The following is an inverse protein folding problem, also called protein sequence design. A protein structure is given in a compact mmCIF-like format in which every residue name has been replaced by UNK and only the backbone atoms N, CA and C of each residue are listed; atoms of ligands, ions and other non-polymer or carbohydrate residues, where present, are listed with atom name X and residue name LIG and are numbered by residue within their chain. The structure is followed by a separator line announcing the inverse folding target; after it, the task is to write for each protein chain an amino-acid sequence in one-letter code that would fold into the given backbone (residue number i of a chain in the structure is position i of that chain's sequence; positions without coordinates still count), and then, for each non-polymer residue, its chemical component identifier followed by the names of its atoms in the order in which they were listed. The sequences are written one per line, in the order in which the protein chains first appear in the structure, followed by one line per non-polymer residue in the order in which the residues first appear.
data_IF_527020970469
#
_entry.id   IF_527020970469
#
_cell.length_a   1.000
_cell.length_b   1.000
_cell.length_c   1.000
_cell.angle_alpha   90.00
_cell.angle_beta   90.00
_cell.angle_gamma   90.00
#
_symmetry.space_group_name_H-M   'P 1'
#
loop_
_entity.id
_entity.type
_entity.pdbx_description
1 polymer ?
#
# COMPACT_ATOMS: atom_id res chain seq x y z
N UNK A 1 -32.46 5.20 -36.75
CA UNK A 1 -31.87 4.79 -36.08
C UNK A 1 -30.34 5.31 -35.11
N UNK A 2 -30.32 6.70 -35.84
CA UNK A 2 -29.79 7.42 -34.90
C UNK A 2 -30.28 8.14 -34.03
N UNK A 3 -31.29 8.61 -33.53
CA UNK A 3 -32.32 9.18 -32.56
C UNK A 3 -32.05 7.87 -31.26
N UNK A 4 -32.18 6.99 -31.51
CA UNK A 4 -31.90 6.12 -30.20
C UNK A 4 -30.51 5.81 -29.37
N UNK A 5 -29.68 6.36 -30.10
CA UNK A 5 -28.04 5.81 -29.61
C UNK A 5 -28.25 7.43 -29.18
N UNK A 6 -28.47 8.63 -29.02
CA UNK A 6 -28.88 9.99 -28.26
C UNK A 6 -29.27 10.02 -27.20
N UNK A 7 -30.55 8.92 -27.39
CA UNK A 7 -31.45 8.86 -25.69
C UNK A 7 -31.14 7.68 -24.88
N UNK A 8 -30.02 6.69 -25.51
CA UNK A 8 -29.34 6.07 -24.59
C UNK A 8 -27.91 6.62 -23.87
N UNK A 9 -27.26 7.24 -24.36
CA UNK A 9 -26.22 8.24 -23.69
C UNK A 9 -26.89 9.31 -22.60
N UNK A 10 -28.07 9.93 -23.50
CA UNK A 10 -28.65 10.93 -22.10
C UNK A 10 -29.22 10.24 -21.12
N UNK A 11 -29.94 8.71 -21.41
CA UNK A 11 -30.25 8.48 -20.07
C UNK A 11 -29.51 7.91 -18.95
N UNK A 12 -28.07 7.20 -19.62
CA UNK A 12 -26.91 7.02 -18.44
C UNK A 12 -26.16 8.12 -17.84
N UNK A 13 -25.87 9.42 -18.77
CA UNK A 13 -25.55 10.49 -17.73
C UNK A 13 -26.93 11.04 -16.72
N UNK A 14 -27.56 11.05 -17.16
CA UNK A 14 -28.87 11.13 -15.43
C UNK A 14 -28.70 10.19 -14.94
N UNK A 15 -28.96 9.21 -14.79
CA UNK A 15 -28.73 7.83 -13.97
C UNK A 15 -27.38 7.88 -13.29
N UNK A 16 -26.00 7.99 -13.92
CA UNK A 16 -25.03 8.33 -13.40
C UNK A 16 -24.93 9.93 -12.18
N UNK A 17 -25.29 11.03 -12.77
CA UNK A 17 -25.46 11.96 -11.92
C UNK A 17 -26.34 11.75 -10.46
N UNK A 18 -27.47 10.86 -10.94
CA UNK A 18 -28.64 11.26 -9.59
C UNK A 18 -27.64 9.43 -8.69
N UNK A 19 -27.08 8.77 -8.82
CA UNK A 19 -26.31 7.96 -8.41
C UNK A 19 -25.25 8.41 -7.95
N UNK A 20 -24.52 9.29 -8.07
CA UNK A 20 -23.30 9.98 -7.51
C UNK A 20 -24.36 11.13 -6.07
N UNK A 21 -25.18 11.68 -7.02
CA UNK A 21 -26.06 12.78 -5.33
C UNK A 21 -26.36 11.69 -4.30
N UNK A 22 -26.92 10.39 -4.37
CA UNK A 22 -27.34 9.80 -3.46
C UNK A 22 -25.90 8.76 -2.38
N UNK A 23 -24.74 8.78 -3.49
CA UNK A 23 -23.77 8.33 -3.06
C UNK A 23 -22.96 9.79 -2.00
N UNK A 24 -23.04 10.90 -2.72
CA UNK A 24 -22.88 12.10 -1.74
C UNK A 24 -23.16 12.24 -0.67
N UNK A 25 -24.84 12.24 -0.84
CA UNK A 25 -25.49 12.42 0.50
C UNK A 25 -25.25 10.77 1.17
N UNK A 26 -25.25 9.70 1.18
CA UNK A 26 -24.62 8.93 2.00
C UNK A 26 -23.29 8.63 2.94
N UNK A 27 -22.21 9.20 2.11
CA UNK A 27 -21.33 10.02 2.87
C UNK A 27 -21.31 10.76 3.98
N UNK A 28 -22.09 12.08 3.46
CA UNK A 28 -23.14 12.95 4.37
C UNK A 28 -23.38 12.88 5.72
N UNK A 29 -24.62 11.62 5.45
CA UNK A 29 -25.00 11.20 6.64
C UNK A 29 -24.18 10.13 7.36
N UNK A 30 -23.26 9.51 6.70
CA UNK A 30 -22.14 8.52 7.51
C UNK A 30 -21.19 9.69 8.38
N UNK A 31 -20.78 10.16 7.61
CA UNK A 31 -20.28 11.65 8.98
C UNK A 31 -20.45 11.69 9.64
N UNK A 32 -22.16 12.30 9.42
CA UNK A 32 -22.86 12.74 10.92
C UNK A 32 -22.95 11.77 11.88
N UNK A 33 -23.38 10.58 11.20
CA UNK A 33 -23.39 9.21 12.32
C UNK A 33 -22.04 8.82 12.87
N UNK A 34 -20.76 8.64 12.50
CA UNK A 34 -19.55 9.26 12.86
C UNK A 34 -19.73 10.14 13.84
N UNK A 35 -19.64 11.24 13.83
CA UNK A 35 -19.87 12.21 15.21
C UNK A 35 -20.51 11.95 16.39
N UNK A 36 -21.88 10.95 16.06
CA UNK A 36 -22.38 10.42 17.30
C UNK A 36 -21.79 9.25 17.76
N UNK A 37 -21.13 8.21 16.42
CA UNK A 37 -19.96 7.12 17.60
C UNK A 37 -19.30 7.65 18.46
N UNK A 38 -18.51 8.99 17.83
CA UNK A 38 -17.28 9.21 18.67
C UNK A 38 -17.34 9.51 20.03
N UNK A 39 -19.07 10.36 20.07
CA UNK A 39 -19.40 10.75 21.22
C UNK A 39 -19.71 9.80 22.06
N UNK A 40 -20.41 8.98 21.20
CA UNK A 40 -20.61 7.55 22.49
C UNK A 40 -19.47 6.78 22.78
N UNK A 41 -18.57 6.68 21.89
CA UNK A 41 -17.44 5.89 22.78
C UNK A 41 -16.81 7.15 23.94
N UNK A 42 -16.59 8.28 23.61
CA UNK A 42 -16.16 9.12 24.53
C UNK A 42 -17.07 9.08 25.96
N UNK A 43 -18.11 9.07 25.68
CA UNK A 43 -19.05 7.99 27.04
C UNK A 43 -19.15 6.91 27.36
N UNK A 44 -17.99 6.20 26.93
CA UNK A 44 -18.12 4.49 27.43
C UNK A 44 -19.69 3.71 27.23
N UNK A 45 -20.16 4.19 26.02
CA UNK A 45 -21.68 3.86 25.52
C UNK A 45 -21.43 2.39 24.15
N UNK A 46 -20.96 1.60 24.75
CA UNK A 46 -20.31 0.48 23.63
C UNK A 46 -21.14 0.11 22.73
N UNK A 47 -21.98 -0.05 23.02
CA UNK A 47 -23.62 -0.99 22.83
C UNK A 47 -24.42 -0.17 21.62
N UNK A 48 -24.19 1.14 22.27
CA UNK A 48 -25.05 2.40 20.71
C UNK A 48 -23.79 2.63 19.87
N UNK A 49 -22.59 2.60 20.29
CA UNK A 49 -21.87 2.87 19.80
C UNK A 49 -21.53 1.52 18.37
N UNK A 50 -22.06 0.45 18.99
CA UNK A 50 -21.42 -0.44 17.78
C UNK A 50 -22.79 -0.67 17.03
N UNK A 51 -24.07 -0.24 17.53
CA UNK A 51 -25.27 -0.09 16.64
C UNK A 51 -24.86 1.56 15.81
N UNK A 52 -24.54 2.28 15.86
CA UNK A 52 -24.16 3.91 15.12
C UNK A 52 -22.98 3.05 13.88
N UNK A 53 -22.22 2.32 14.48
CA UNK A 53 -20.97 1.47 13.56
C UNK A 53 -21.86 0.49 12.75
N UNK A 54 -22.62 -0.53 12.86
CA UNK A 54 -23.16 -1.00 11.83
C UNK A 54 -24.43 -0.10 10.48
N UNK A 55 -24.93 1.09 11.64
CA UNK A 55 -25.47 1.85 10.60
C UNK A 55 -24.73 2.96 9.52
N UNK A 56 -23.44 3.31 10.16
CA UNK A 56 -22.72 3.85 9.24
C UNK A 56 -21.97 2.41 7.57
N UNK A 57 -22.01 1.35 7.96
CA UNK A 57 -21.86 0.25 7.56
C UNK A 57 -22.47 -0.15 6.82
N UNK A 58 -23.80 -0.32 6.87
CA UNK A 58 -24.89 -0.70 6.13
C UNK A 58 -25.18 0.64 5.42
N UNK A 59 -25.47 1.69 5.52
CA UNK A 59 -25.62 2.81 4.68
C UNK A 59 -24.46 2.86 3.63
N UNK A 60 -23.11 3.13 3.74
CA UNK A 60 -22.01 2.91 2.81
C UNK A 60 -22.04 2.09 1.97
N UNK A 61 -22.30 0.59 2.91
CA UNK A 61 -22.71 -0.60 1.20
C UNK A 61 -24.01 0.05 0.57
N UNK A 62 -24.75 -0.06 0.58
CA UNK A 62 -26.21 0.10 0.05
C UNK A 62 -26.18 1.37 -1.16
N UNK A 63 -25.22 2.10 -0.25
CA UNK A 63 -25.14 3.49 -1.40
C UNK A 63 -23.33 3.22 -2.20
N UNK A 64 -22.47 1.93 -1.92
CA UNK A 64 -21.21 1.85 -2.48
C UNK A 64 -21.52 2.42 -3.82
N UNK A 65 -20.23 3.30 -4.94
CA UNK A 65 -21.17 3.39 -5.91
C UNK A 65 -20.19 2.21 -6.82
N UNK A 66 -21.28 1.26 -7.30
CA UNK A 66 -20.69 0.61 -8.16
C UNK A 66 -20.42 1.09 -9.50
N UNK A 67 -19.93 2.02 -9.77
CA UNK A 67 -18.73 2.68 -10.66
C UNK A 67 -17.69 1.34 -11.05
N UNK A 68 -17.62 0.90 -12.15
CA UNK A 68 -16.42 0.38 -12.82
C UNK A 68 -15.31 1.64 -12.14
N UNK A 69 -14.33 1.85 -10.97
CA UNK A 69 -13.41 2.43 -10.85
C UNK A 69 -12.59 2.63 -12.17
N UNK A 70 -12.29 3.69 -12.17
CA UNK A 70 -11.30 3.97 -13.69
C UNK A 70 -10.09 3.71 -13.14
N UNK A 71 -10.05 3.28 -12.24
CA UNK A 71 -8.29 2.74 -11.30
C UNK A 71 -7.77 1.70 -12.73
N UNK A 72 -6.76 1.74 -13.22
CA UNK A 72 -6.30 0.98 -14.13
C UNK A 72 -6.21 -0.38 -13.42
N UNK A 73 -6.60 -1.38 -14.32
CA UNK A 73 -5.88 -2.74 -13.46
C UNK A 73 -4.60 -2.96 -12.82
N UNK A 74 -4.71 -3.39 -11.77
CA UNK A 74 -3.58 -3.46 -11.06
C UNK A 74 -2.72 -4.58 -11.64
N UNK A 75 -1.33 -4.44 -12.37
CA UNK A 75 -0.31 -5.33 -12.88
C UNK A 75 0.78 -5.28 -12.54
N UNK A 76 0.75 -5.70 -10.62
CA UNK A 76 2.06 -5.79 -9.74
C UNK A 76 2.88 -6.79 -10.10
N UNK A 77 4.40 -6.34 -9.72
CA UNK A 77 5.47 -7.18 -9.37
C UNK A 77 5.61 -6.95 -8.38
N UNK A 78 6.28 -7.74 -7.51
CA UNK A 78 7.29 -7.59 -6.31
C UNK A 78 9.00 -7.94 -6.56
N UNK A 79 9.84 -7.14 -5.98
CA UNK A 79 11.28 -6.99 -6.31
C UNK A 79 11.69 -7.35 -5.00
N UNK A 80 11.76 -8.39 -4.82
CA UNK A 80 12.48 -8.98 -3.14
C UNK A 80 13.50 -8.57 -3.64
N UNK A 81 14.22 -8.85 -1.73
CA UNK A 81 15.65 -8.76 -1.26
C UNK A 81 16.86 -9.65 -2.14
N UNK A 82 16.51 -10.24 -2.82
CA UNK A 82 16.99 -11.59 -3.39
C UNK A 82 17.63 -10.80 -4.90
N UNK A 83 16.05 -9.96 -5.85
CA UNK A 83 15.95 -9.37 -6.73
C UNK A 83 17.15 -7.89 -6.43
N UNK A 84 16.73 -7.16 -5.68
CA UNK A 84 16.89 -6.14 -5.07
C UNK A 84 18.78 -5.91 -4.63
N UNK A 85 19.76 -6.92 -4.20
CA UNK A 85 20.75 -7.11 -3.98
C UNK A 85 21.66 -7.66 -5.07
N UNK A 86 20.49 -8.03 -6.31
CA UNK A 86 21.45 -8.84 -7.94
C UNK A 86 21.83 -7.40 -8.39
N UNK A 87 20.89 -6.58 -8.29
CA UNK A 87 20.72 -5.26 -8.88
C UNK A 87 22.25 -4.45 -8.45
N UNK A 88 23.62 -4.19 -8.95
CA UNK A 88 24.85 -3.61 -8.50
C UNK A 88 24.68 -2.37 -9.12
N UNK A 89 23.62 -1.75 -9.73
CA UNK A 89 23.91 -0.45 -10.43
C UNK A 89 22.63 0.26 -10.10
N UNK A 90 22.41 1.27 -9.80
CA UNK A 90 21.23 2.41 -10.50
C UNK A 90 20.65 2.43 -12.13
N UNK A 91 21.53 1.89 -13.03
CA UNK A 91 21.80 1.30 -14.56
C UNK A 91 21.18 0.22 -14.67
N UNK A 92 21.47 -0.80 -13.73
CA UNK A 92 21.00 -2.53 -13.82
C UNK A 92 19.13 -2.37 -13.38
N UNK A 93 18.83 -1.20 -12.40
CA UNK A 93 17.45 -1.15 -11.89
C UNK A 93 16.73 -0.04 -13.13
N UNK A 94 17.40 1.13 -13.92
CA UNK A 94 16.53 1.09 -14.63
C UNK A 94 16.41 0.21 -16.02
N UNK A 95 17.66 -0.63 -16.40
CA UNK A 95 16.91 -1.65 -17.54
C UNK A 95 15.76 -2.54 -16.89
N UNK A 96 15.50 -3.43 -15.64
CA UNK A 96 14.55 -3.92 -15.43
C UNK A 96 13.81 -2.77 -15.26
N UNK A 97 13.47 -1.76 -14.34
CA UNK A 97 11.77 -0.45 -15.15
C UNK A 97 11.58 -0.33 -16.19
N UNK A 98 12.32 -0.25 -17.34
CA UNK A 98 12.25 -0.53 -18.85
C UNK A 98 11.67 -1.68 -18.94
N UNK A 99 12.20 -3.09 -18.45
CA UNK A 99 11.29 -4.13 -19.04
C UNK A 99 10.23 -4.15 -18.48
N UNK A 100 9.98 -3.56 -16.92
CA UNK A 100 8.62 -3.97 -16.24
C UNK A 100 7.41 -3.06 -17.02
N UNK A 101 8.06 -1.96 -17.31
CA UNK A 101 7.18 -0.98 -18.06
C UNK A 101 6.21 -1.10 -19.62
N UNK A 102 7.46 -1.69 -20.20
CA UNK A 102 7.62 -2.19 -21.80
C UNK A 102 6.60 -3.91 -21.11
N UNK A 103 6.41 -4.69 -20.38
CA UNK A 103 5.59 -5.41 -19.97
C UNK A 103 4.32 -5.33 -19.65
N UNK A 104 3.62 -4.22 -19.40
CA UNK A 104 2.89 -3.14 -18.87
C UNK A 104 2.45 -2.99 -17.62
N UNK A 105 3.82 -3.62 -16.92
CA UNK A 105 3.29 -3.45 -15.24
C UNK A 105 3.00 -1.90 -14.78
N UNK A 106 2.10 -1.52 -13.85
CA UNK A 106 2.22 -0.06 -13.33
C UNK A 106 1.99 -0.60 -12.26
N UNK A 107 2.37 -1.30 -11.36
CA UNK A 107 2.78 -1.39 -9.57
C UNK A 107 4.35 -2.16 -9.45
N UNK A 108 5.56 -2.09 -8.48
CA UNK A 108 6.00 -2.37 -8.23
C UNK A 108 6.08 -2.69 -6.30
N UNK A 109 5.98 -3.46 -5.81
CA UNK A 109 6.14 -3.85 -4.45
C UNK A 109 8.05 -3.71 -4.07
N UNK A 110 8.69 -2.68 -3.58
CA UNK A 110 10.05 -2.64 -3.50
C UNK A 110 10.21 -3.12 -1.64
N UNK A 111 10.82 -4.34 -2.00
CA UNK A 111 11.12 -5.05 -0.56
C UNK A 111 12.11 -4.09 0.00
N UNK A 112 11.72 -3.23 1.10
CA UNK A 112 12.18 -2.35 1.52
C UNK A 112 13.16 -2.45 3.22
N UNK A 113 12.36 -3.13 3.73
CA UNK A 113 12.66 -3.53 5.25
C UNK A 113 12.52 -5.08 5.38
N UNK A 114 13.52 -6.00 4.88
CA UNK A 114 13.86 -7.44 5.70
C UNK A 114 14.77 -7.54 6.72
N UNK A 115 13.89 -8.78 7.34
CA UNK A 115 14.28 -9.16 8.85
C UNK A 115 14.73 -8.07 9.88
N UNK A 116 14.14 -6.68 9.62
CA UNK A 116 14.49 -5.86 10.49
C UNK A 116 15.81 -4.44 9.84
N UNK A 117 16.15 -5.12 9.02
CA UNK A 117 17.02 -4.36 7.82
C UNK A 117 16.39 -3.62 7.07
N UNK A 118 16.42 -2.39 6.66
CA UNK A 118 16.21 -1.44 5.77
C UNK A 118 17.47 -1.38 4.80
N UNK A 119 16.83 -1.42 3.16
CA UNK A 119 18.11 -1.05 2.13
C UNK A 119 18.29 0.00 1.80
N UNK A 120 17.79 1.36 2.14
CA UNK A 120 17.69 2.93 2.12
C UNK A 120 18.44 3.48 3.25
N UNK A 121 19.20 4.84 3.33
CA UNK A 121 19.71 5.40 4.46
C UNK A 121 18.48 5.39 5.76
N UNK A 122 18.70 4.79 6.73
CA UNK A 122 17.51 5.21 8.11
C UNK A 122 18.22 6.07 8.79
N UNK A 123 17.20 7.06 9.71
CA UNK A 123 17.67 7.79 10.85
C UNK A 123 16.93 7.08 11.94
N UNK A 124 16.39 6.01 11.76
CA UNK A 124 15.26 5.16 13.05
C UNK A 124 16.25 3.49 13.31
N UNK A 125 16.07 3.32 11.76
CA UNK A 125 16.90 1.86 11.86
C UNK A 125 18.61 1.39 12.43
N UNK A 126 18.91 0.80 13.14
CA UNK A 126 19.71 0.66 13.71
C UNK A 126 21.18 -0.24 12.60
N UNK A 127 20.82 -0.55 12.19
CA UNK A 127 21.85 -1.24 10.82
C UNK A 127 20.67 -1.76 9.88
N UNK A 128 21.45 -0.83 8.36
CA UNK A 128 20.94 -1.28 7.22
C UNK A 128 21.77 -2.55 7.05
N UNK A 129 20.80 -3.25 5.39
CA UNK A 129 21.35 -4.22 4.68
C UNK A 129 22.71 -4.74 4.80
N UNK A 130 23.56 -5.28 5.25
CA UNK A 130 25.00 -5.22 4.53
C UNK A 130 25.33 -5.43 2.95
N UNK A 131 24.30 -5.96 2.47
CA UNK A 131 24.52 -6.41 1.07
C UNK A 131 23.60 -5.16 0.04
N UNK A 132 23.45 -4.04 0.80
CA UNK A 132 23.02 -2.77 0.00
C UNK A 132 23.55 -1.85 0.52
N UNK A 133 24.09 -1.56 0.91
CA UNK A 133 24.81 0.15 1.42
C UNK A 133 25.71 0.70 0.14
N UNK A 134 25.93 0.12 -0.99
CA UNK A 134 26.74 0.63 -1.46
C UNK A 134 25.66 2.26 -2.49
N UNK A 135 24.57 2.15 -2.43
CA UNK A 135 23.93 3.16 -3.13
C UNK A 135 22.17 3.04 -2.61
N UNK A 136 21.20 4.05 -2.55
CA UNK A 136 20.03 4.08 -2.15
C UNK A 136 19.25 3.10 -3.52
N UNK A 137 18.33 2.11 -2.86
CA UNK A 137 18.18 1.53 -3.52
C UNK A 137 16.34 2.01 -3.84
N UNK A 138 16.03 2.33 -2.84
CA UNK A 138 14.31 2.52 -2.66
C UNK A 138 14.35 4.16 -3.64
N UNK A 139 15.36 5.35 -3.08
CA UNK A 139 15.38 6.33 -4.07
C UNK A 139 15.01 6.19 -5.15
N UNK A 140 16.33 5.35 -5.77
CA UNK A 140 15.86 4.99 -7.33
C UNK A 140 15.10 4.42 -7.38
N UNK A 141 14.46 3.37 -6.89
CA UNK A 141 13.11 2.68 -7.75
C UNK A 141 12.14 3.43 -7.67
N UNK A 142 11.95 4.42 -6.63
CA UNK A 142 11.06 5.80 -6.63
C UNK A 142 11.27 6.68 -7.80
N UNK A 143 12.46 7.20 -8.02
CA UNK A 143 12.66 8.32 -9.42
C UNK A 143 12.82 7.23 -10.46
N UNK A 144 13.20 5.89 -10.72
CA UNK A 144 12.68 5.19 -12.01
C UNK A 144 11.17 4.97 -12.09
N UNK A 145 10.30 5.19 -11.20
CA UNK A 145 9.12 3.99 -11.03
C UNK A 145 8.30 6.03 -11.56
N UNK A 146 8.25 7.37 -11.04
CA UNK A 146 8.24 8.08 -11.89
C UNK A 146 8.45 8.39 -12.88
N UNK A 147 9.25 8.05 -13.42
CA UNK A 147 9.40 8.48 -14.50
C UNK A 147 9.27 7.23 -15.80
N UNK A 148 8.61 6.77 -15.18
CA UNK A 148 8.00 5.75 -16.03
C UNK A 148 6.89 5.77 -15.55
N UNK A 149 5.85 6.35 -15.16
CA UNK A 149 4.59 6.17 -14.59
C UNK A 149 4.27 4.95 -13.41
N UNK A 150 5.10 4.13 -12.75
CA UNK A 150 4.49 3.31 -12.02
C UNK A 150 4.67 3.64 -10.76
N UNK A 151 3.19 3.06 -9.74
CA UNK A 151 3.45 3.13 -8.87
C UNK A 151 4.52 1.98 -8.19
N UNK A 152 5.23 2.63 -6.86
CA UNK A 152 6.11 2.70 -6.06
C UNK A 152 5.15 1.92 -4.52
N UNK A 153 5.36 0.87 -4.28
CA UNK A 153 4.97 0.71 -2.74
C UNK A 153 6.15 0.12 -2.02
N UNK A 154 5.83 0.81 -0.77
CA UNK A 154 6.71 0.31 0.07
C UNK A 154 6.89 -1.12 1.00
N UNK A 155 7.46 -2.24 0.79
CA UNK A 155 7.07 -3.47 1.29
C UNK A 155 7.83 -3.80 2.48
N UNK A 156 7.33 -3.90 3.34
CA UNK A 156 8.24 -4.59 5.09
C UNK A 156 7.79 -5.65 5.82
N UNK A 157 8.72 -6.23 6.18
CA UNK A 157 8.24 -6.98 7.21
C UNK A 157 8.19 -6.64 8.48
N UNK A 158 7.18 -6.34 9.24
CA UNK A 158 6.89 -5.53 10.16
C UNK A 158 7.39 -6.11 12.02
N UNK A 159 6.98 -7.51 11.97
CA UNK A 159 7.46 -8.15 13.09
C UNK A 159 8.56 -9.56 12.89
N UNK A 160 8.88 -9.96 11.61
CA UNK A 160 9.40 -10.19 11.37
C UNK A 160 11.24 -10.35 11.44
N UNK A 161 11.67 -9.82 12.71
CA UNK A 161 12.71 -8.93 12.35
C UNK A 161 13.81 -9.80 13.24
N UNK A 162 13.73 -10.90 14.16
CA UNK A 162 14.62 -11.94 14.39
C UNK A 162 15.07 -13.32 13.75
N UNK A 163 15.01 -13.50 12.46
CA UNK A 163 14.52 -14.23 11.33
C UNK A 163 15.66 -14.90 11.57
N UNK A 164 15.77 -16.01 11.94
CA UNK A 164 17.27 -17.05 12.15
C UNK A 164 17.62 -17.36 10.79
N UNK A 165 16.69 -18.20 9.68
CA UNK A 165 17.78 -18.35 8.23
C UNK A 165 17.77 -17.11 7.30
N UNK A 166 17.27 -15.92 8.04
CA UNK A 166 18.20 -14.74 7.34
C UNK A 166 19.26 -14.04 7.55
N UNK A 167 19.79 -14.61 9.07
CA UNK A 167 21.73 -14.30 9.41
C UNK A 167 22.08 -15.28 8.75
N UNK A 168 21.97 -16.19 7.88
CA UNK A 168 22.77 -16.99 7.37
C UNK A 168 23.19 -16.23 5.95
N UNK A 169 22.01 -15.52 5.47
CA UNK A 169 21.98 -15.05 4.16
C UNK A 169 23.22 -13.63 4.44
N UNK A 170 23.48 -13.28 5.29
CA UNK A 170 23.95 -11.97 5.36
C UNK A 170 25.05 -12.22 6.66
N UNK A 171 25.42 -13.36 6.65
CA UNK A 171 26.57 -13.66 7.09
C UNK A 171 26.93 -13.54 9.01
N UNK A 172 25.93 -14.04 9.29
CA UNK A 172 25.32 -13.27 10.94
C UNK A 172 24.92 -14.69 11.70
N UNK A 173 25.50 -15.03 12.84
CA UNK A 173 25.71 -16.34 13.95
C UNK A 173 23.71 -16.64 13.90
N UNK A 174 23.54 -17.62 13.86
CA UNK A 174 22.25 -18.29 13.32
C UNK A 174 20.98 -17.77 14.72
N UNK A 175 21.87 -17.98 15.89
CA UNK A 175 21.41 -17.39 17.25
C UNK A 175 21.01 -15.84 17.41
N UNK A 176 21.66 -14.98 16.43
CA UNK A 176 21.28 -13.44 16.12
C UNK A 176 20.35 -13.01 15.98
N UNK A 177 19.93 -12.33 17.20
CA UNK A 177 18.32 -11.71 17.52
C UNK A 177 17.83 -10.45 16.24
N UNK A 178 18.94 -9.97 15.59
CA UNK A 178 18.62 -9.33 14.27
C UNK A 178 18.96 -7.85 15.25
N UNK A 179 19.08 -6.34 14.36
CA UNK A 179 19.39 -5.02 14.92
C UNK A 179 18.51 -4.77 15.52
N UNK A 180 17.42 -5.19 15.78
CA UNK A 180 16.35 -4.53 16.66
C UNK A 180 16.40 -5.14 18.30
N UNK A 181 15.82 -6.54 18.29
CA UNK A 181 16.24 -7.33 19.45
C UNK A 181 16.94 -7.24 20.01
N UNK A 182 18.03 -7.43 19.54
CA UNK A 182 19.79 -7.62 19.84
C UNK A 182 19.94 -5.84 20.96
N UNK A 183 19.33 -4.70 20.20
CA UNK A 183 19.03 -3.62 21.06
C UNK A 183 17.92 -3.59 22.25
N UNK A 184 17.25 -3.61 21.70
CA UNK A 184 16.04 -4.50 22.66
C UNK A 184 15.34 -5.43 22.98
N UNK A 185 16.14 -6.19 24.00
CA UNK A 185 15.56 -7.63 24.08
C UNK A 185 14.18 -7.88 24.54
N UNK A 186 13.77 -6.72 25.66
CA UNK A 186 12.55 -6.58 26.21
C UNK A 186 11.54 -7.06 25.09
N UNK A 187 11.27 -6.41 24.22
CA UNK A 187 10.36 -6.53 23.19
C UNK A 187 10.21 -7.51 22.66
N UNK A 188 10.66 -8.93 22.72
CA UNK A 188 10.48 -10.07 22.81
C UNK A 188 9.31 -10.60 23.31
#
# INVERSE_FOLDING_TARGET
MIDRIQSLSFQGAARHGLRLEQTDRAVGEAKRTFQTFSNLIQGEQYSQAWAKKREIEEQLWQHYPLIPQTNPEIRAIWLDRGTLVALRSPQEMAKLFDSLATAGINVVFVETINAGYPIYPSQVAYENNPQTQDWDRLATAIKLGHERQLEIHAWIWTFAIAHQRHNLIIDKPEDYLGPVLSRHPQWA
#
